data_IF_752384154119
#
_entry.id   IF_752384154119
#
_cell.length_a   1.000
_cell.length_b   1.000
_cell.length_c   1.000
_cell.angle_alpha   90.00
_cell.angle_beta   90.00
_cell.angle_gamma   90.00
#
_symmetry.space_group_name_H-M   'P 1'
#
loop_
_entity.id
_entity.type
_entity.pdbx_description
1 polymer ?
#
# COMPACT_ATOMS: atom_id res chain seq x y z
N UNK A 1 -8.48 -2.95 9.29
CA UNK A 1 -7.67 -1.71 10.22
C UNK A 1 -7.51 -1.37 11.83
N UNK A 2 -8.09 -1.42 12.65
CA UNK A 2 -8.43 -1.14 13.68
C UNK A 2 -6.24 -0.88 14.39
N UNK A 3 -5.70 -2.48 13.73
CA UNK A 3 -4.59 -2.45 14.59
C UNK A 3 -3.36 -1.46 14.05
N UNK A 4 -3.50 -0.56 13.27
CA UNK A 4 -2.94 0.30 12.35
C UNK A 4 -2.63 1.78 13.07
N UNK A 5 -0.89 2.04 13.22
CA UNK A 5 -0.83 3.45 13.59
C UNK A 5 -1.78 4.66 12.66
N UNK A 6 -2.39 5.02 13.68
CA UNK A 6 -3.36 6.34 12.67
C UNK A 6 -2.57 6.89 11.57
N UNK A 7 -1.82 7.29 11.33
CA UNK A 7 -0.94 8.20 10.40
C UNK A 7 -0.80 6.89 9.14
N UNK A 8 -0.89 5.86 9.72
CA UNK A 8 -0.76 4.85 8.75
C UNK A 8 -1.79 4.44 8.00
N UNK A 9 -3.45 4.93 8.96
CA UNK A 9 -4.45 4.44 8.16
C UNK A 9 -5.17 5.93 7.57
N UNK A 10 -4.42 6.85 8.19
CA UNK A 10 -4.35 8.03 6.86
C UNK A 10 -4.32 8.74 5.69
N UNK A 11 -2.96 8.23 5.72
CA UNK A 11 -2.10 7.73 4.53
C UNK A 11 -3.05 6.61 3.47
N UNK A 12 -3.50 5.80 3.79
CA UNK A 12 -3.85 4.53 3.07
C UNK A 12 -5.49 4.78 2.40
N UNK A 13 -6.24 5.63 3.11
CA UNK A 13 -7.53 6.06 3.43
C UNK A 13 -7.81 6.93 2.13
N UNK A 14 -9.14 6.50 1.71
CA UNK A 14 -10.35 4.94 1.92
C UNK A 14 -9.83 4.12 1.44
N UNK A 15 -9.84 3.01 2.26
CA UNK A 15 -9.89 1.41 1.86
C UNK A 15 -10.72 0.63 2.47
N UNK A 16 -10.73 -0.46 2.07
CA UNK A 16 -11.94 -1.60 2.63
C UNK A 16 -11.26 -2.64 3.33
N UNK A 17 -11.52 -3.11 4.34
CA UNK A 17 -10.99 -4.31 4.76
C UNK A 17 -10.86 -5.29 3.87
N UNK A 18 -9.99 -6.59 4.73
CA UNK A 18 -9.72 -7.66 3.71
C UNK A 18 -10.83 -8.52 3.08
N UNK A 19 -10.81 -8.57 1.95
CA UNK A 19 -12.66 -9.38 1.86
C UNK A 19 -13.73 -8.88 1.55
N UNK A 20 -13.54 -7.19 1.62
CA UNK A 20 -15.04 -6.87 1.75
C UNK A 20 -15.09 -5.68 0.11
N UNK A 21 -15.59 -5.49 -0.29
CA UNK A 21 -16.41 -4.98 -1.24
C UNK A 21 -15.46 -3.65 -1.43
N UNK A 22 -15.43 -3.30 -2.65
CA UNK A 22 -15.03 -1.82 -3.19
C UNK A 22 -14.60 -1.90 -4.67
N UNK A 23 -14.46 -0.31 -5.30
CA UNK A 23 -14.49 -0.62 -6.96
C UNK A 23 -13.42 -0.84 -7.35
N UNK A 24 -13.35 -2.26 -7.79
CA UNK A 24 -11.88 -2.74 -8.37
C UNK A 24 -11.85 -2.68 -10.08
N UNK A 25 -12.60 -1.71 -10.76
CA UNK A 25 -12.61 -1.42 -11.93
C UNK A 25 -12.54 0.42 -11.81
N UNK A 26 -12.33 0.67 -13.22
CA UNK A 26 -12.78 2.14 -13.37
C UNK A 26 -14.18 2.36 -13.40
N UNK A 27 -15.19 1.87 -13.49
CA UNK A 27 -16.08 2.40 -13.67
C UNK A 27 -16.52 2.22 -11.85
N UNK A 28 -17.37 3.48 -11.29
CA UNK A 28 -18.02 3.47 -10.34
C UNK A 28 -19.51 2.71 -9.92
N UNK A 29 -19.56 1.22 -9.17
CA UNK A 29 -20.73 0.84 -9.47
C UNK A 29 -21.61 0.79 -8.11
N UNK A 30 -20.61 1.30 -6.98
CA UNK A 30 -21.11 2.17 -5.83
C UNK A 30 -20.21 3.08 -5.18
N UNK A 31 -20.73 4.30 -5.50
CA UNK A 31 -19.58 5.72 -5.08
C UNK A 31 -19.81 5.45 -3.45
N UNK A 32 -20.03 4.57 -2.72
CA UNK A 32 -19.40 4.65 -1.16
C UNK A 32 -18.42 3.85 -0.97
N UNK A 33 -18.23 2.86 -2.02
CA UNK A 33 -17.45 2.08 -1.55
C UNK A 33 -15.85 2.74 -2.06
N UNK A 34 -14.58 2.53 -1.37
CA UNK A 34 -12.94 2.99 -1.69
C UNK A 34 -12.90 1.76 -3.14
N UNK A 35 -11.97 2.80 -3.53
CA UNK A 35 -11.10 1.88 -4.92
C UNK A 35 -9.91 1.16 -4.22
N UNK A 36 -9.82 1.26 -3.34
CA UNK A 36 -8.61 0.13 -2.92
C UNK A 36 -9.17 -0.83 -1.43
N UNK A 37 -8.40 -2.14 -1.57
CA UNK A 37 -8.62 -2.92 -0.68
C UNK A 37 -7.74 -3.74 0.22
N UNK A 38 -7.46 -3.77 1.53
CA UNK A 38 -6.41 -3.72 1.99
C UNK A 38 -6.47 -5.57 2.08
N UNK A 39 -4.73 -6.03 1.45
CA UNK A 39 -4.50 -7.26 1.80
C UNK A 39 -3.94 -7.58 2.96
N UNK A 40 -2.94 -6.97 3.25
CA UNK A 40 -2.06 -7.44 4.55
C UNK A 40 -1.06 -6.18 5.10
N UNK A 41 -0.84 -5.56 6.32
CA UNK A 41 0.20 -4.65 6.82
C UNK A 41 0.88 -5.25 8.06
N UNK A 42 1.98 -5.12 7.64
CA UNK A 42 2.99 -5.33 9.37
C UNK A 42 4.05 -4.30 9.84
N UNK A 43 4.87 -4.52 10.28
CA UNK A 43 6.20 -3.71 10.88
C UNK A 43 7.49 -4.63 10.95
N UNK A 44 8.26 -3.92 10.53
CA UNK A 44 9.95 -4.32 11.42
C UNK A 44 10.29 -3.06 12.12
N UNK A 45 9.94 -3.21 13.50
CA UNK A 45 10.53 -2.18 14.32
C UNK A 45 9.73 -0.79 13.90
N UNK A 46 10.58 0.41 13.38
CA UNK A 46 9.39 1.42 13.02
C UNK A 46 9.27 1.37 11.50
N UNK A 47 9.34 0.68 10.86
CA UNK A 47 9.20 0.26 9.53
C UNK A 47 7.91 -0.50 9.30
N UNK A 48 6.83 0.26 8.86
CA UNK A 48 5.81 -0.53 8.33
C UNK A 48 5.25 -0.84 7.29
N UNK A 49 4.84 -1.35 6.45
CA UNK A 49 4.43 -1.97 5.34
C UNK A 49 2.80 -2.21 5.44
N UNK A 50 1.84 -1.18 4.10
CA UNK A 50 0.65 -2.30 3.92
C UNK A 50 0.74 -2.53 2.27
N UNK A 51 0.00 -3.49 2.01
CA UNK A 51 -0.42 -4.10 1.17
C UNK A 51 -1.91 -4.03 0.50
N UNK A 52 -1.81 -3.66 -0.72
CA UNK A 52 -3.52 -3.40 -1.01
C UNK A 52 -3.77 -3.59 -2.51
N UNK A 53 -4.72 -3.89 -2.87
CA UNK A 53 -5.85 -3.96 -4.06
C UNK A 53 -5.94 -2.51 -4.49
N UNK A 54 -5.77 -1.89 -5.63
CA UNK A 54 -6.23 -0.80 -6.42
C UNK A 54 -6.85 -0.92 -7.38
N UNK A 55 -8.30 -0.60 -7.35
CA UNK A 55 -9.20 -0.27 -8.71
C UNK A 55 -8.80 0.81 -9.23
N UNK A 56 -9.60 1.04 -10.67
CA UNK A 56 -9.54 2.16 -11.18
C UNK A 56 -9.01 1.94 -12.74
N UNK A 57 -8.21 2.89 -14.21
CA UNK A 57 -7.87 2.69 -15.20
C UNK A 57 -7.11 1.24 -15.40
N UNK A 58 -6.35 1.09 -14.15
CA UNK A 58 -5.94 -0.80 -14.18
C UNK A 58 -6.11 -1.04 -12.50
N UNK A 59 -6.75 -2.44 -12.55
CA UNK A 59 -6.10 -3.18 -11.62
C UNK A 59 -4.60 -3.41 -11.39
N UNK A 60 -4.57 -3.27 -10.00
CA UNK A 60 -3.26 -3.48 -9.90
C UNK A 60 -3.19 -3.68 -8.10
N UNK A 61 -1.94 -4.35 -7.48
CA UNK A 61 -1.49 -4.25 -6.20
C UNK A 61 -0.52 -3.10 -6.15
N UNK A 62 -0.42 -2.91 -4.67
CA UNK A 62 0.63 -1.86 -4.37
C UNK A 62 1.11 -1.96 -3.29
N UNK A 63 2.32 -1.51 -2.70
CA UNK A 63 3.04 -2.00 -1.79
C UNK A 63 3.93 -0.33 -1.18
N UNK A 64 2.93 0.06 0.17
CA UNK A 64 3.74 1.45 0.74
C UNK A 64 4.62 0.42 1.57
N UNK A 65 5.61 1.39 2.48
CA UNK A 65 6.43 0.93 3.14
C UNK A 65 6.63 2.49 3.51
N UNK A 66 6.99 2.31 4.52
CA UNK A 66 6.75 3.67 5.52
C UNK A 66 7.55 3.48 7.24
N UNK A 67 9.18 4.47 7.31
CA UNK A 67 8.61 4.87 8.39
C UNK A 67 7.60 5.19 9.27
N UNK A 68 7.63 5.13 10.32
CA UNK A 68 6.97 6.02 11.36
C UNK A 68 7.74 6.37 12.48
N UNK A 69 8.03 7.47 12.90
CA UNK A 69 9.08 8.20 13.95
C UNK A 69 8.05 8.20 15.13
N UNK A 70 8.93 7.98 16.21
CA UNK A 70 8.48 8.34 17.65
C UNK A 70 7.49 9.77 17.96
N UNK A 71 7.55 10.49 17.18
CA UNK A 71 6.90 11.93 17.03
C UNK A 71 5.50 11.56 16.16
N UNK A 72 5.29 10.76 15.42
CA UNK A 72 4.31 10.45 14.95
C UNK A 72 4.53 10.86 13.11
N UNK A 73 5.47 11.24 13.05
CA UNK A 73 5.86 11.77 11.70
C UNK A 73 6.33 10.78 10.83
N UNK A 74 5.87 10.51 9.23
CA UNK A 74 6.31 9.27 8.22
C UNK A 74 6.71 9.86 7.26
N UNK A 75 7.82 8.95 6.97
CA UNK A 75 8.38 8.95 6.12
C UNK A 75 8.37 7.88 4.90
N UNK A 76 8.20 8.42 3.59
CA UNK A 76 8.27 6.70 2.51
C UNK A 76 9.04 6.25 2.34
N UNK A 77 9.53 4.77 2.37
CA UNK A 77 10.33 4.04 1.95
C UNK A 77 10.85 3.82 0.76
N UNK A 78 9.61 3.03 0.04
CA UNK A 78 9.16 2.64 -0.91
C UNK A 78 7.65 2.92 -1.14
N UNK A 79 7.34 2.94 -2.63
CA UNK A 79 5.61 3.44 -2.91
C UNK A 79 5.71 2.59 -3.93
N UNK A 80 5.12 1.43 -4.49
CA UNK A 80 5.43 1.15 -5.54
C UNK A 80 3.63 0.18 -6.09
N UNK A 81 3.65 0.13 -7.62
CA UNK A 81 2.23 -0.44 -8.00
C UNK A 81 2.82 -1.53 -8.78
N UNK A 82 2.42 -3.10 -9.01
CA UNK A 82 2.65 -3.98 -9.62
C UNK A 82 1.47 -4.78 -9.65
N UNK A 83 1.57 -5.49 -11.69
CA UNK A 83 0.90 -6.53 -11.53
C UNK A 83 1.61 -7.68 -11.71
N UNK A 84 2.06 -7.96 -11.07
CA UNK A 84 3.11 -9.39 -10.62
C UNK A 84 3.43 -9.86 -9.01
N UNK A 85 3.94 -10.90 -9.06
CA UNK A 85 4.45 -11.30 -7.39
C UNK A 85 5.47 -10.74 -7.12
N UNK A 86 5.59 -9.27 -6.76
CA UNK A 86 6.53 -8.58 -6.62
C UNK A 86 6.59 -7.84 -5.23
N UNK A 87 5.33 -7.88 -4.46
CA UNK A 87 5.03 -7.10 -3.20
C UNK A 87 5.93 -7.40 -1.88
N UNK A 88 6.52 -8.64 -2.00
CA UNK A 88 7.20 -9.90 -1.00
C UNK A 88 8.94 -8.66 -1.51
N UNK A 89 9.18 -8.53 -2.13
CA UNK A 89 10.51 -8.35 -2.99
C UNK A 89 10.88 -6.71 -2.69
N UNK A 90 9.63 -5.89 -2.97
CA UNK A 90 9.74 -4.63 -2.76
C UNK A 90 10.07 -3.99 -1.40
N UNK A 91 9.00 -5.38 -0.60
CA UNK A 91 8.67 -5.06 0.88
C UNK A 91 10.10 -5.22 1.83
N UNK A 92 10.95 -6.53 1.27
CA UNK A 92 12.28 -6.51 1.64
C UNK A 92 13.43 -6.25 1.19
N UNK A 93 13.47 -5.51 0.11
CA UNK A 93 14.05 -4.48 -0.03
C UNK A 93 13.85 -3.10 0.07
N UNK A 94 12.69 -2.74 0.64
CA UNK A 94 12.82 -1.46 1.55
C UNK A 94 13.44 -2.05 3.00
N UNK A 95 13.07 -2.57 3.58
CA UNK A 95 13.42 -2.89 5.25
C UNK A 95 15.09 -2.94 5.02
N UNK A 96 15.23 -3.58 3.40
CA UNK A 96 17.03 -3.53 3.37
C UNK A 96 17.64 -2.16 2.99
N UNK A 97 16.97 -1.32 3.30
CA UNK A 97 17.17 -0.34 2.45
C UNK A 97 17.66 0.32 0.97
N UNK A 98 17.39 -1.00 0.10
CA UNK A 98 17.74 -1.38 -1.48
C UNK A 98 16.58 -0.47 -2.85
N UNK A 99 15.49 -0.65 -1.92
CA UNK A 99 14.23 0.02 -3.06
C UNK A 99 14.26 1.65 -2.55
N UNK A 100 14.10 2.06 -3.74
CA UNK A 100 14.34 2.21 -4.98
C UNK A 100 15.58 1.84 -5.77
N UNK A 101 15.76 1.68 -6.60
CA UNK A 101 15.27 0.82 -7.72
C UNK A 101 14.00 -0.14 -7.45
N UNK A 102 12.90 -0.23 -8.11
CA UNK A 102 12.32 -1.01 -7.99
C UNK A 102 12.16 -2.33 -8.84
N UNK A 103 11.87 -3.77 -8.76
CA UNK A 103 11.73 -4.75 -9.40
C UNK A 103 10.93 -5.08 -10.81
N UNK A 104 11.79 -5.81 -11.49
CA UNK A 104 10.81 -5.95 -13.02
C UNK A 104 9.42 -6.14 -12.61
N UNK A 105 8.36 -5.65 -13.60
CA UNK A 105 6.96 -5.54 -12.88
C UNK A 105 6.51 -4.86 -12.05
N UNK A 106 7.13 -4.03 -11.62
CA UNK A 106 6.73 -2.69 -10.27
C UNK A 106 6.70 -1.40 -10.85
N UNK A 107 6.46 -0.46 -10.21
CA UNK A 107 6.93 1.04 -10.63
C UNK A 107 6.76 1.87 -9.53
N UNK A 108 7.24 2.75 -9.39
CA UNK A 108 6.84 4.28 -9.05
C UNK A 108 5.58 4.58 -8.70
N UNK A 109 4.75 4.22 -7.75
CA UNK A 109 3.28 5.06 -7.15
C UNK A 109 3.13 6.46 -7.20
N UNK A 110 2.40 7.12 -7.90
CA UNK A 110 2.00 8.81 -7.57
C UNK A 110 1.61 9.13 -6.47
N UNK A 111 0.77 7.95 -5.67
CA UNK A 111 0.14 8.52 -4.41
C UNK A 111 -0.11 7.28 -3.71
N UNK A 112 -0.90 7.42 -2.69
CA UNK A 112 -0.93 6.12 -1.20
C UNK A 112 -2.74 5.93 -1.92
#
# INVERSE_FOLDING_TARGET
MAQLPSALKDLVSPIAEIGAPFNSTDAVLDPSLPFRRLIRAGHHGDDWFVWYEHGGITFFWQAVVVRVDSDGSVSTLANAGTISDTLCAITDGAFAGRVPPYPAGAWAASGY
#
